data_IF_820891101069
#
_entry.id   IF_820891101069
#
_cell.length_a   1.000
_cell.length_b   1.000
_cell.length_c   1.000
_cell.angle_alpha   90.00
_cell.angle_beta   90.00
_cell.angle_gamma   90.00
#
_symmetry.space_group_name_H-M   'P 1'
#
loop_
_entity.id
_entity.type
_entity.pdbx_description
1 polymer ?
#
# COMPACT_ATOMS: atom_id res chain seq x y z
N UNK A 1 -11.34 -10.68 17.01
CA UNK A 1 -9.89 -9.64 16.83
C UNK A 1 -10.15 -8.89 15.77
N UNK A 2 -9.59 -7.87 16.15
CA UNK A 2 -9.38 -6.48 15.06
C UNK A 2 -8.08 -6.84 14.14
N UNK A 3 -8.12 -7.30 12.96
CA UNK A 3 -6.99 -6.68 12.09
C UNK A 3 -7.02 -5.19 11.63
N UNK A 4 -6.27 -5.01 11.03
CA UNK A 4 -6.27 -3.30 10.58
C UNK A 4 -5.02 -3.22 9.63
N UNK A 5 -5.45 -2.40 8.26
CA UNK A 5 -4.55 -2.96 7.05
C UNK A 5 -4.26 -1.10 7.02
N UNK A 6 -3.14 -1.02 6.64
CA UNK A 6 -2.69 0.29 6.97
C UNK A 6 -1.52 0.38 5.55
N UNK A 7 -2.51 1.53 5.18
CA UNK A 7 -1.26 2.48 3.78
C UNK A 7 -0.54 3.59 3.99
N UNK A 8 1.42 3.48 4.15
CA UNK A 8 1.58 4.34 4.68
C UNK A 8 1.89 5.11 3.09
N UNK A 9 1.89 5.66 2.56
CA UNK A 9 2.11 6.41 1.35
C UNK A 9 3.02 7.38 1.60
N UNK A 10 3.48 8.61 0.49
CA UNK A 10 3.77 9.61 1.32
C UNK A 10 3.64 10.98 1.44
N UNK A 11 2.35 11.05 1.23
CA UNK A 11 1.88 12.43 1.61
C UNK A 11 0.56 12.09 2.63
N UNK A 12 0.07 10.73 2.67
CA UNK A 12 -1.39 10.69 3.45
C UNK A 12 -1.08 9.01 3.77
N UNK A 13 -1.32 8.89 5.44
CA UNK A 13 -1.43 7.58 5.58
C UNK A 13 -3.14 7.28 5.79
N UNK A 14 -3.36 5.86 4.81
CA UNK A 14 -5.08 5.88 4.63
C UNK A 14 -4.63 4.08 5.71
N UNK A 15 -5.83 3.97 6.39
CA UNK A 15 -5.82 2.67 7.41
C UNK A 15 -8.27 2.55 7.93
N UNK A 16 -7.78 0.93 7.71
CA UNK A 16 -9.03 0.51 7.25
C UNK A 16 -9.00 -0.89 8.46
N UNK A 17 -10.58 -1.43 9.10
CA UNK A 17 -10.35 -2.73 9.97
C UNK A 17 -10.63 -3.34 8.72
N UNK A 18 -10.22 -4.67 8.78
CA UNK A 18 -10.66 -5.84 8.13
C UNK A 18 -11.72 -6.83 9.01
N UNK A 19 -13.29 -6.50 8.25
CA UNK A 19 -13.76 -6.80 9.20
C UNK A 19 -14.17 -8.41 8.42
N UNK A 20 -15.50 -8.86 9.03
CA UNK A 20 -15.66 -10.36 8.75
C UNK A 20 -15.78 -10.18 6.98
N UNK A 21 -15.59 -11.62 6.50
CA UNK A 21 -15.55 -11.88 5.08
C UNK A 21 -14.67 -11.07 4.24
N UNK A 22 -13.54 -11.07 5.18
CA UNK A 22 -12.48 -10.26 3.98
C UNK A 22 -12.72 -8.99 3.34
N UNK A 23 -13.58 -8.23 3.57
CA UNK A 23 -14.08 -6.94 3.32
C UNK A 23 -13.58 -5.67 4.17
N UNK A 24 -13.09 -4.50 3.47
CA UNK A 24 -12.73 -3.47 4.24
C UNK A 24 -14.11 -2.97 5.01
N UNK A 25 -13.64 -2.33 5.91
CA UNK A 25 -14.56 -1.44 6.78
C UNK A 25 -14.29 0.15 6.45
N UNK A 26 -14.76 0.86 7.15
CA UNK A 26 -14.68 2.74 6.87
C UNK A 26 -13.41 3.34 6.30
N UNK A 27 -13.10 3.34 5.92
CA UNK A 27 -11.48 3.86 5.12
C UNK A 27 -11.39 6.01 5.85
N UNK A 28 -10.19 5.14 6.89
CA UNK A 28 -9.91 6.68 7.18
C UNK A 28 -8.76 7.22 6.31
N UNK A 29 -8.39 8.33 6.33
CA UNK A 29 -7.19 8.99 5.41
C UNK A 29 -6.81 9.95 6.40
N UNK A 30 -5.32 10.20 6.56
CA UNK A 30 -5.11 11.10 7.64
C UNK A 30 -3.29 11.80 6.61
N UNK A 31 -3.09 13.12 6.60
CA UNK A 31 -2.03 13.74 6.00
C UNK A 31 -1.19 13.94 7.01
N UNK A 32 -0.07 14.19 6.09
CA UNK A 32 1.09 13.79 7.40
C UNK A 32 2.17 14.52 7.98
N UNK A 33 1.58 16.68 7.55
CA UNK A 33 1.86 17.60 8.14
C UNK A 33 1.32 17.56 9.05
N UNK A 34 0.15 17.17 9.82
CA UNK A 34 -0.16 17.10 11.41
C UNK A 34 0.32 15.60 12.29
N UNK A 35 1.29 15.59 12.51
CA UNK A 35 2.26 14.73 13.67
C UNK A 35 1.20 14.02 14.58
N UNK A 36 0.81 14.92 15.16
CA UNK A 36 0.29 14.72 16.29
C UNK A 36 -1.26 14.37 16.20
N UNK A 37 -2.00 15.00 15.35
CA UNK A 37 -3.40 14.58 14.93
C UNK A 37 -3.54 12.76 14.31
N UNK A 38 -2.42 12.50 13.93
CA UNK A 38 -2.01 11.56 13.42
C UNK A 38 -1.69 10.48 13.97
N UNK A 39 -1.45 10.80 15.12
CA UNK A 39 -0.78 9.76 15.96
C UNK A 39 -2.17 9.48 17.24
N UNK A 40 -3.06 10.48 17.32
CA UNK A 40 -3.48 10.36 17.92
C UNK A 40 -5.19 9.55 17.08
N UNK A 41 -5.08 9.64 15.81
CA UNK A 41 -6.10 9.46 14.94
C UNK A 41 -5.90 7.61 14.84
N UNK A 42 -4.93 6.70 15.04
CA UNK A 42 -4.75 5.74 15.31
C UNK A 42 -5.39 4.40 15.77
N UNK A 43 -5.98 3.43 15.39
CA UNK A 43 -6.60 2.79 16.38
C UNK A 43 -5.54 1.68 17.21
N UNK A 44 -6.77 1.13 18.00
CA UNK A 44 -5.88 -0.48 18.48
C UNK A 44 -6.60 -1.73 18.31
N UNK A 45 -5.81 -2.45 17.80
CA UNK A 45 -6.41 -4.18 17.69
C UNK A 45 -5.59 -5.11 17.87
N UNK A 46 -5.52 -6.29 17.51
CA UNK A 46 -4.78 -7.12 17.38
C UNK A 46 -3.66 -7.02 16.34
N UNK A 47 -4.05 -7.70 15.12
CA UNK A 47 -2.91 -7.45 13.87
C UNK A 47 -3.41 -5.97 13.34
N UNK A 48 -2.13 -5.25 12.99
CA UNK A 48 -1.93 -4.39 12.23
C UNK A 48 -1.20 -5.02 10.74
N UNK A 49 -1.59 -4.69 9.58
CA UNK A 49 -1.28 -5.57 8.03
C UNK A 49 -0.59 -3.85 7.87
N UNK A 50 0.70 -3.90 7.18
CA UNK A 50 1.12 -2.49 6.85
C UNK A 50 2.00 -2.32 5.53
N UNK A 51 1.47 -1.71 4.60
CA UNK A 51 2.39 -1.59 3.04
C UNK A 51 2.95 -0.28 3.57
N UNK A 52 4.01 0.12 2.72
CA UNK A 52 4.24 1.36 2.86
C UNK A 52 5.47 2.03 1.79
N UNK A 53 5.25 3.06 1.47
CA UNK A 53 6.17 3.20 0.11
C UNK A 53 6.82 5.24 0.72
N UNK A 54 6.50 4.67 1.84
CA UNK A 54 7.12 6.43 2.19
C UNK A 54 8.53 5.99 2.73
N UNK A 55 9.17 7.92 3.47
CA UNK A 55 10.43 7.57 3.66
C UNK A 55 10.88 6.56 4.80
N UNK A 56 11.91 6.03 5.34
CA UNK A 56 12.36 5.16 6.32
C UNK A 56 11.58 5.60 7.37
N UNK A 57 12.06 7.08 7.84
CA UNK A 57 11.67 7.63 9.26
C UNK A 57 10.10 7.76 9.26
N UNK A 58 9.24 8.11 8.50
CA UNK A 58 7.86 7.45 8.77
C UNK A 58 7.54 6.56 9.07
N UNK A 59 8.08 5.61 8.31
CA UNK A 59 7.93 4.09 8.21
C UNK A 59 7.95 4.05 9.91
N UNK A 60 9.11 4.31 10.30
CA UNK A 60 9.78 3.62 11.93
C UNK A 60 8.98 4.60 12.78
N UNK A 61 8.64 5.81 12.35
CA UNK A 61 7.34 6.54 13.51
C UNK A 61 6.12 5.44 13.31
N UNK A 62 5.46 5.38 12.43
CA UNK A 62 4.32 4.42 12.52
C UNK A 62 4.38 3.26 13.01
N UNK A 63 5.35 2.33 12.91
CA UNK A 63 5.83 1.10 13.65
C UNK A 63 6.04 1.39 14.95
N UNK A 64 6.34 2.34 15.67
CA UNK A 64 7.00 2.40 17.10
C UNK A 64 5.06 2.63 17.08
N UNK A 65 4.85 4.17 16.83
CA UNK A 65 3.22 4.35 17.24
C UNK A 65 2.05 2.64 17.48
N UNK A 66 2.21 1.80 16.26
CA UNK A 66 2.18 0.54 16.15
C UNK A 66 2.04 0.04 17.36
N UNK A 67 3.30 -0.71 17.22
CA UNK A 67 3.96 -1.02 18.52
C UNK A 67 3.34 -0.98 20.18
N UNK A 68 2.76 -0.44 20.01
CA UNK A 68 1.85 0.42 21.49
C UNK A 68 0.26 0.07 21.45
N UNK A 69 0.04 -0.49 20.17
CA UNK A 69 -1.48 -0.23 20.11
C UNK A 69 -2.13 -1.84 19.72
N UNK A 70 -1.22 -2.46 18.99
CA UNK A 70 -1.15 -3.40 18.61
C UNK A 70 -0.27 -5.03 18.72
N UNK A 71 -0.85 -6.42 19.00
CA UNK A 71 -0.26 -6.95 19.44
C UNK A 71 0.79 -8.08 18.36
N UNK A 72 0.36 -8.01 17.16
CA UNK A 72 1.46 -8.29 16.10
C UNK A 72 1.31 -7.04 14.96
N UNK A 73 2.55 -7.11 14.55
CA UNK A 73 2.60 -6.13 13.08
C UNK A 73 3.15 -7.02 11.88
N UNK A 74 2.57 -6.93 10.94
CA UNK A 74 2.86 -7.46 9.55
C UNK A 74 3.16 -6.83 8.88
N UNK A 75 4.33 -6.21 8.06
CA UNK A 75 4.79 -5.47 7.06
C UNK A 75 4.52 -6.34 5.88
N UNK A 76 4.05 -5.71 4.67
CA UNK A 76 3.59 -6.39 3.32
C UNK A 76 5.35 -5.71 2.95
N UNK A 77 5.70 -6.52 1.70
CA UNK A 77 6.73 -6.94 0.96
C UNK A 77 5.93 -6.89 -0.45
N UNK A 78 6.87 -6.27 -1.63
CA UNK A 78 6.73 -6.91 -2.63
C UNK A 78 7.51 -8.19 -2.76
N UNK A 79 6.91 -9.43 -3.20
CA UNK A 79 7.81 -10.50 -3.62
C UNK A 79 7.88 -10.99 -5.19
N UNK A 80 8.58 -11.25 -5.86
CA UNK A 80 8.80 -11.71 -7.17
C UNK A 80 7.62 -12.71 -7.42
N UNK A 81 6.44 -13.36 -6.95
CA UNK A 81 5.42 -13.89 -7.25
C UNK A 81 4.78 -14.19 -6.25
N UNK A 82 3.71 -13.86 -6.40
CA UNK A 82 2.38 -14.24 -5.10
C UNK A 82 0.91 -14.59 -6.06
N UNK A 83 0.59 -15.47 -5.57
CA UNK A 83 -0.93 -16.19 -6.64
C UNK A 83 -0.26 -16.46 -7.82
N UNK A 84 -1.08 -15.84 -8.90
CA UNK A 84 -1.00 -15.52 -10.36
C UNK A 84 -0.65 -14.77 -10.58
N UNK A 85 -0.18 -13.77 -10.01
CA UNK A 85 0.90 -12.43 -10.12
C UNK A 85 2.85 -12.67 -10.16
N UNK A 86 3.52 -12.44 -11.17
CA UNK A 86 4.59 -12.52 -11.67
C UNK A 86 5.21 -11.11 -12.01
N UNK A 87 5.64 -10.54 -10.89
CA UNK A 87 6.90 -9.42 -11.51
C UNK A 87 7.67 -9.25 -12.44
N UNK A 88 7.55 -8.08 -13.32
CA UNK A 88 8.85 -8.03 -14.39
C UNK A 88 10.12 -7.35 -13.78
N UNK A 89 10.01 -6.93 -12.73
CA UNK A 89 11.46 -6.76 -11.91
C UNK A 89 12.75 -7.50 -11.44
N UNK A 90 13.61 -7.66 -11.73
CA UNK A 90 14.93 -9.02 -11.25
C UNK A 90 15.02 -8.71 -9.82
N UNK A 91 14.67 -7.50 -9.17
CA UNK A 91 15.15 -6.98 -7.81
C UNK A 91 13.31 -6.66 -7.42
N UNK A 92 12.67 -7.31 -6.99
CA UNK A 92 11.36 -7.00 -6.16
C UNK A 92 11.35 -5.76 -5.66
N UNK A 93 12.41 -4.96 -4.69
CA UNK A 93 12.52 -4.23 -4.06
C UNK A 93 12.06 -2.85 -4.47
N UNK A 94 12.73 -2.76 -5.90
CA UNK A 94 12.26 -1.88 -6.61
C UNK A 94 10.91 -1.70 -7.92
N UNK A 95 10.29 -1.99 -6.74
CA UNK A 95 8.56 -2.37 -7.08
C UNK A 95 7.90 -1.98 -5.96
N UNK A 96 7.21 -0.79 -6.32
CA UNK A 96 6.55 -0.28 -4.78
C UNK A 96 5.81 -1.40 -4.04
N UNK A 97 5.39 -1.30 -3.05
CA UNK A 97 4.15 -2.20 -2.60
C UNK A 97 2.88 -1.99 -2.88
N UNK A 98 2.93 -1.06 -3.15
CA UNK A 98 1.32 -0.24 -3.41
C UNK A 98 0.51 -0.65 -4.75
N UNK A 99 2.04 -0.78 -5.76
CA UNK A 99 1.46 -1.52 -6.95
C UNK A 99 1.67 -2.57 -7.16
N UNK A 100 2.65 -3.08 -6.29
CA UNK A 100 2.55 -4.88 -6.36
C UNK A 100 1.14 -5.09 -5.81
N UNK A 101 0.54 -4.56 -5.03
CA UNK A 101 -0.64 -4.99 -3.82
C UNK A 101 -1.81 -5.08 -5.51
N UNK A 102 -1.86 -3.56 -5.99
CA UNK A 102 -2.92 -3.20 -6.94
C UNK A 102 -3.45 -4.69 -8.15
N UNK A 103 -1.32 -4.70 -8.59
CA UNK A 103 -1.52 -5.78 -9.61
C UNK A 103 -2.21 -7.32 -9.13
N UNK A 104 -1.67 -7.36 -7.65
CA UNK A 104 -2.15 -9.05 -7.36
C UNK A 104 -3.65 -8.67 -7.34
N UNK A 105 -4.53 -7.68 -6.94
CA UNK A 105 -5.61 -7.36 -6.90
C UNK A 105 -6.27 -7.58 -8.49
N UNK A 106 -5.70 -7.32 -9.07
CA UNK A 106 -6.36 -6.50 -10.82
C UNK A 106 -5.84 -8.35 -11.08
N UNK A 107 -5.15 -9.31 -10.47
CA UNK A 107 -4.68 -10.74 -11.45
C UNK A 107 -5.80 -11.22 -11.25
N UNK A 108 -6.88 -11.62 -12.04
CA UNK A 108 -8.43 -12.67 -12.14
C UNK A 108 -8.52 -13.33 -13.37
N UNK A 109 -7.38 -13.36 -13.85
CA UNK A 109 -7.06 -14.48 -15.38
C UNK A 109 -7.42 -13.11 -16.43
N UNK A 110 -7.63 -12.18 -16.47
CA UNK A 110 -7.98 -11.41 -17.74
C UNK A 110 -6.54 -10.66 -17.57
N UNK A 111 -6.31 -10.01 -19.09
CA UNK A 111 -5.41 -8.63 -19.12
C UNK A 111 -5.60 -7.21 -18.39
N UNK A 112 -5.23 -6.75 -17.68
CA UNK A 112 -5.49 -5.25 -17.35
C UNK A 112 -4.55 -4.41 -17.47
N UNK A 113 -4.71 -2.92 -16.99
CA UNK A 113 -4.04 -1.86 -17.27
C UNK A 113 -4.34 -1.47 -15.95
N UNK A 114 -2.87 -1.29 -14.95
CA UNK A 114 -3.21 -0.50 -13.93
C UNK A 114 -3.29 0.46 -13.44
N UNK A 115 -3.58 1.51 -13.61
CA UNK A 115 -3.35 2.75 -13.14
C UNK A 115 -3.88 3.28 -11.47
N UNK A 116 -2.49 3.85 -11.50
CA UNK A 116 -2.60 4.45 -9.84
C UNK A 116 -2.75 6.34 -9.80
N UNK A 117 -3.45 6.87 -9.27
CA UNK A 117 -3.62 8.51 -9.51
C UNK A 117 -3.57 8.90 -7.61
N UNK A 118 -2.36 9.19 -7.76
CA UNK A 118 -2.24 9.63 -6.14
C UNK A 118 -1.23 11.09 -6.44
N UNK A 119 -0.19 10.96 -5.47
CA UNK A 119 0.90 11.90 -5.72
C UNK A 119 1.98 12.00 -6.50
N UNK A 120 1.80 10.53 -7.28
CA UNK A 120 2.16 10.11 -8.74
C UNK A 120 1.26 9.44 -9.40
N UNK A 121 1.61 9.44 -10.74
CA UNK A 121 0.23 8.64 -11.87
C UNK A 121 1.75 7.25 -11.99
N UNK A 122 1.06 5.96 -12.00
CA UNK A 122 1.56 4.82 -12.01
C UNK A 122 0.47 4.07 -13.10
N UNK A 123 1.11 3.25 -14.32
CA UNK A 123 0.86 2.42 -14.75
C UNK A 123 1.56 1.12 -15.37
N UNK A 124 0.84 0.26 -14.56
CA UNK A 124 1.50 -1.33 -15.19
C UNK A 124 0.43 -1.99 -15.91
N UNK A 125 1.27 -2.50 -16.42
CA UNK A 125 0.61 -3.72 -17.73
C UNK A 125 0.60 -5.27 -16.76
N UNK A 126 -0.55 -5.71 -17.27
CA UNK A 126 -0.66 -7.14 -16.56
C UNK A 126 -1.34 -8.26 -17.35
N UNK A 127 -0.62 -8.62 -18.49
CA UNK A 127 -1.26 -10.45 -19.04
C UNK A 127 -2.03 -11.16 -18.21
N UNK A 128 -3.26 -11.56 -18.91
CA UNK A 128 -3.95 -12.63 -18.61
C UNK A 128 -3.38 -13.52 -17.85
N UNK A 129 -2.07 -14.29 -18.20
CA UNK A 129 -1.55 -15.38 -17.01
C UNK A 129 -0.58 -14.80 -16.13
N UNK A 130 -1.00 -13.36 -15.20
CA UNK A 130 -0.82 -13.19 -14.33
C UNK A 130 0.88 -12.27 -14.45
N UNK A 131 1.40 -12.02 -15.71
CA UNK A 131 2.80 -11.69 -15.81
C UNK A 131 3.09 -10.24 -15.69
N UNK A 132 3.25 -9.52 -15.16
CA UNK A 132 3.76 -8.01 -15.22
C UNK A 132 4.34 -7.49 -16.53
N UNK A 133 3.61 -7.74 -17.21
CA UNK A 133 5.08 -6.72 -18.66
C UNK A 133 5.55 -5.55 -18.50
N UNK A 134 5.87 -4.94 -16.94
CA UNK A 134 6.50 -3.49 -17.01
C UNK A 134 5.28 -2.35 -16.24
N UNK A 135 6.08 -1.34 -16.09
CA UNK A 135 5.41 0.03 -15.92
C UNK A 135 6.17 0.91 -16.03
N UNK A 136 5.12 2.79 -15.91
CA UNK A 136 5.99 3.44 -15.81
C UNK A 136 5.54 4.23 -14.43
N UNK A 137 5.82 5.29 -14.06
CA UNK A 137 5.50 6.33 -13.09
C UNK A 137 6.26 8.08 -13.98
N UNK A 138 4.83 8.90 -13.53
CA UNK A 138 5.12 9.98 -13.67
C UNK A 138 4.63 10.64 -12.56
N UNK A 139 5.05 12.02 -12.16
CA UNK A 139 4.59 13.20 -11.73
C UNK A 139 2.99 13.24 -11.91
N UNK A 140 2.19 13.62 -11.23
CA UNK A 140 0.56 13.88 -10.87
C UNK A 140 0.41 15.35 -11.83
N UNK A 141 -0.84 15.34 -12.51
CA UNK A 141 -0.87 16.78 -13.11
C UNK A 141 -1.09 18.09 -11.79
N UNK A 142 -0.83 17.79 -10.18
CA UNK A 142 -0.84 18.56 -9.61
C UNK A 142 0.68 19.14 -8.81
N UNK A 143 1.17 17.98 -9.02
CA UNK A 143 2.77 18.13 -8.97
C UNK A 143 3.43 18.73 -9.82
N UNK A 144 3.25 18.51 -11.77
CA UNK A 144 3.80 18.82 -12.33
C UNK A 144 3.32 20.86 -12.78
N UNK A 145 1.99 21.64 -11.85
CA UNK A 145 1.79 22.55 -11.24
C UNK A 145 2.20 23.75 -10.52
N UNK A 146 3.55 22.70 -9.70
CA UNK A 146 4.36 23.61 -9.13
C UNK A 146 5.89 23.60 -9.69
#
# INVERSE_FOLDING_TARGET
MATWLFDLGNTRLKYAPLVADGQLGAVHAVAHDDAEAWLAALPEGEVACIASVASPARRVALLDALCARFQRLHRVHTEPALGPLRIAYANPAHLGVDRFLAMLAAADGRAALVLGVGTALTLDVLGADGRHGGGRIAPSPEVMRE
#
